data_IF_429902809446
#
_entry.id   IF_429902809446
#
_cell.length_a   1.000
_cell.length_b   1.000
_cell.length_c   1.000
_cell.angle_alpha   90.00
_cell.angle_beta   90.00
_cell.angle_gamma   90.00
#
_symmetry.space_group_name_H-M   'P 1'
#
loop_
_entity.id
_entity.type
_entity.pdbx_description
1 polymer ?
#
# COMPACT_ATOMS: atom_id res chain seq x y z
N UNK A 1 1.71 17.40 7.79
CA UNK A 1 0.49 17.61 8.59
C UNK A 1 -0.35 16.36 8.46
N UNK A 2 -0.75 15.94 6.90
CA UNK A 2 -1.36 14.61 6.81
C UNK A 2 -1.25 13.35 7.27
N UNK A 3 0.28 12.98 6.98
CA UNK A 3 0.44 11.10 7.87
C UNK A 3 0.44 11.05 9.84
N UNK A 4 0.41 12.66 10.10
CA UNK A 4 0.31 12.66 11.76
C UNK A 4 -1.43 12.22 11.72
N UNK A 5 -1.81 12.86 11.39
CA UNK A 5 -3.59 12.65 10.77
C UNK A 5 -4.05 11.52 10.56
N UNK A 6 -3.37 10.61 9.73
CA UNK A 6 -3.66 9.29 9.60
C UNK A 6 -3.06 8.72 10.56
N UNK A 7 -2.16 8.41 11.23
CA UNK A 7 -1.39 7.55 12.50
C UNK A 7 -2.49 7.91 13.60
N UNK A 8 -2.91 8.96 13.91
CA UNK A 8 -4.06 9.04 14.88
C UNK A 8 -4.77 8.67 14.35
N UNK A 9 -5.67 8.26 13.27
CA UNK A 9 -6.98 7.79 12.99
C UNK A 9 -6.56 6.26 13.30
N UNK A 10 -5.83 5.92 12.28
CA UNK A 10 -5.01 3.79 12.66
C UNK A 10 -4.98 3.57 14.19
N UNK A 11 -4.52 4.17 15.02
CA UNK A 11 -4.02 4.16 15.66
C UNK A 11 -5.57 3.87 17.48
N UNK A 12 -6.28 4.85 16.73
CA UNK A 12 -7.23 4.74 17.55
C UNK A 12 -8.41 4.11 17.09
N UNK A 13 -8.23 3.22 15.81
CA UNK A 13 -8.74 1.86 15.40
C UNK A 13 -8.94 0.82 16.22
N UNK A 14 -9.99 0.03 16.40
CA UNK A 14 -9.73 -1.37 16.88
C UNK A 14 -10.06 -2.19 15.63
N UNK A 15 -9.96 -1.67 14.53
CA UNK A 15 -9.27 -2.99 13.60
C UNK A 15 -8.04 -2.36 13.33
N UNK A 16 -7.10 -2.11 13.66
CA UNK A 16 -5.83 -1.88 13.39
C UNK A 16 -4.94 -2.28 15.41
N UNK A 17 -4.20 -2.98 14.76
CA UNK A 17 -3.57 -4.10 15.58
C UNK A 17 -2.15 -3.46 15.81
N UNK A 18 -1.54 -3.45 14.89
CA UNK A 18 0.29 -2.53 14.35
C UNK A 18 -0.06 -2.32 13.46
N UNK A 19 0.78 -0.91 13.36
CA UNK A 19 1.08 -0.29 12.52
C UNK A 19 2.55 -0.17 12.48
N UNK A 20 3.29 -0.57 11.34
CA UNK A 20 4.86 -0.15 11.00
C UNK A 20 5.01 0.70 9.52
N UNK A 21 6.21 1.44 10.37
CA UNK A 21 6.60 2.67 9.27
C UNK A 21 8.13 2.61 8.83
N UNK A 22 8.11 2.61 7.15
CA UNK A 22 9.47 2.30 6.93
C UNK A 22 9.76 3.58 6.58
N UNK A 23 10.82 4.03 7.22
CA UNK A 23 11.04 5.85 7.36
C UNK A 23 12.44 5.29 6.24
N UNK A 24 12.19 6.07 5.21
CA UNK A 24 13.62 6.18 3.93
C UNK A 24 14.16 7.65 3.74
N UNK A 25 13.77 8.38 4.71
CA UNK A 25 14.40 9.58 4.80
C UNK A 25 15.45 9.42 6.06
N UNK A 26 16.73 9.43 6.02
CA UNK A 26 17.98 9.32 6.84
C UNK A 26 17.98 10.90 7.92
N UNK A 27 17.00 11.98 6.85
CA UNK A 27 17.75 13.58 7.60
C UNK A 27 16.56 14.02 8.23
N UNK A 28 15.33 13.15 7.83
CA UNK A 28 14.24 13.43 9.14
C UNK A 28 13.92 12.34 10.18
N UNK A 29 14.47 12.15 11.17
CA UNK A 29 14.22 10.88 12.00
C UNK A 29 12.79 11.25 12.96
N UNK A 30 11.97 10.60 12.72
CA UNK A 30 10.54 10.49 13.63
C UNK A 30 10.75 9.68 15.42
N UNK A 31 10.22 10.33 16.26
CA UNK A 31 10.13 9.18 17.43
C UNK A 31 8.73 9.03 17.42
N UNK A 32 8.30 8.07 17.87
CA UNK A 32 7.07 7.46 18.78
C UNK A 32 6.29 6.63 19.37
N UNK A 33 6.45 7.44 20.85
CA UNK A 33 6.19 6.52 21.94
C UNK A 33 4.71 6.09 21.60
N UNK A 34 4.94 4.58 21.39
CA UNK A 34 3.15 3.96 20.97
C UNK A 34 3.55 2.45 21.02
N UNK A 35 2.89 2.05 21.11
CA UNK A 35 2.53 0.13 21.14
C UNK A 35 2.44 -0.25 20.16
N UNK A 36 1.61 0.26 19.68
CA UNK A 36 0.94 -0.11 18.39
C UNK A 36 2.09 0.16 16.87
N UNK A 37 2.89 1.21 17.27
CA UNK A 37 3.39 1.74 16.38
C UNK A 37 5.50 1.17 16.26
N UNK A 38 5.71 0.48 15.15
CA UNK A 38 6.87 -0.34 15.21
C UNK A 38 7.40 0.57 14.01
N UNK A 39 8.34 1.44 14.11
CA UNK A 39 9.34 2.41 12.94
C UNK A 39 10.58 1.43 12.83
N UNK A 40 10.77 1.59 11.35
CA UNK A 40 12.02 0.90 10.35
C UNK A 40 12.85 2.18 10.05
N UNK A 41 13.88 2.58 10.34
CA UNK A 41 14.43 3.85 9.84
C UNK A 41 15.44 3.09 9.19
N UNK A 42 15.64 3.63 7.66
CA UNK A 42 16.49 3.50 6.95
C UNK A 42 17.68 4.06 7.12
N UNK A 43 18.69 3.68 6.87
CA UNK A 43 19.77 4.07 6.52
C UNK A 43 20.03 5.64 4.88
N UNK A 44 19.34 4.42 3.99
CA UNK A 44 19.03 5.14 2.44
C UNK A 44 18.19 4.90 2.01
N UNK A 45 17.29 5.48 1.16
CA UNK A 45 16.11 4.74 0.26
C UNK A 45 16.29 3.91 -0.15
N UNK A 46 15.53 3.24 0.31
CA UNK A 46 14.86 1.54 -0.01
C UNK A 46 13.99 1.51 -1.44
N UNK A 47 13.75 2.46 -1.85
CA UNK A 47 11.90 2.67 -2.66
C UNK A 47 11.11 2.30 -1.78
N UNK A 48 10.09 2.25 -2.66
CA UNK A 48 8.57 1.37 -2.45
C UNK A 48 8.62 0.23 -2.27
N UNK A 49 8.96 -0.45 -3.21
CA UNK A 49 8.61 -1.78 -3.41
C UNK A 49 9.48 -3.05 -2.44
N UNK A 50 10.90 -2.25 -1.85
CA UNK A 50 11.80 -3.12 -0.72
C UNK A 50 11.15 -2.72 0.47
N UNK A 51 10.53 -1.67 0.16
CA UNK A 51 9.51 -0.84 1.90
C UNK A 51 8.72 -1.74 2.11
N UNK A 52 7.79 -2.01 1.06
CA UNK A 52 6.36 -3.36 0.94
C UNK A 52 7.17 -4.32 1.58
N UNK A 53 8.01 -4.94 1.06
CA UNK A 53 8.60 -6.59 1.23
C UNK A 53 8.83 -6.33 2.67
N UNK A 54 9.65 -5.56 3.45
CA UNK A 54 10.41 -5.13 4.97
C UNK A 54 8.98 -5.13 5.62
N UNK A 55 8.03 -4.30 5.61
CA UNK A 55 6.80 -3.89 5.88
C UNK A 55 5.96 -5.28 6.28
N UNK A 56 5.90 -6.22 5.27
CA UNK A 56 5.19 -7.59 5.03
C UNK A 56 5.99 -8.42 5.93
N UNK A 57 7.06 -8.53 6.03
CA UNK A 57 7.87 -9.56 6.76
C UNK A 57 7.92 -9.44 7.92
N UNK A 58 8.06 -8.15 8.16
CA UNK A 58 8.18 -7.39 9.54
C UNK A 58 6.94 -7.30 10.26
N UNK A 59 5.64 -7.56 9.80
CA UNK A 59 4.23 -7.51 9.94
C UNK A 59 4.31 -9.18 10.67
N UNK A 60 3.25 -9.18 11.82
CA UNK A 60 2.74 -10.16 12.59
C UNK A 60 1.61 -10.75 12.39
N UNK A 61 0.14 -10.23 11.63
CA UNK A 61 -0.87 -9.66 11.89
C UNK A 61 -1.14 -10.84 10.25
N UNK A 62 -1.99 -11.67 10.03
CA UNK A 62 -2.54 -12.23 9.06
C UNK A 62 -3.38 -11.28 8.10
N UNK A 63 -4.29 -10.26 8.41
CA UNK A 63 -4.58 -9.33 7.64
C UNK A 63 -3.50 -8.32 7.65
N UNK A 64 -3.22 -7.83 6.09
CA UNK A 64 -2.27 -6.78 5.81
C UNK A 64 -2.92 -5.57 5.26
N UNK A 65 -2.95 -4.36 5.59
CA UNK A 65 -2.88 -3.06 4.56
C UNK A 65 -1.52 -2.45 4.22
N UNK A 66 -1.31 -2.38 2.88
CA UNK A 66 -0.33 -1.76 2.66
C UNK A 66 -0.82 -0.09 2.29
N UNK A 67 -0.17 0.86 2.41
CA UNK A 67 -0.35 1.75 2.89
C UNK A 67 -0.06 3.43 2.58
N UNK A 68 0.21 3.72 1.69
CA UNK A 68 0.78 5.31 1.07
C UNK A 68 0.64 6.38 2.50
N UNK A 69 1.38 6.88 2.90
CA UNK A 69 1.70 8.10 3.99
C UNK A 69 0.62 9.15 3.59
N UNK A 70 0.27 10.00 2.13
CA UNK A 70 -0.52 10.69 1.64
C UNK A 70 -1.84 10.31 1.51
N UNK A 71 -2.25 9.37 1.92
CA UNK A 71 -3.56 8.42 1.64
C UNK A 71 -4.33 9.54 3.06
N UNK A 72 -5.79 9.82 3.13
CA UNK A 72 -6.60 10.18 3.79
C UNK A 72 -8.15 9.36 3.65
N UNK A 73 -8.68 8.72 4.62
CA UNK A 73 -9.86 7.90 4.90
C UNK A 73 -11.12 7.45 5.84
N UNK A 74 -11.65 7.37 5.82
CA UNK A 74 -12.61 6.84 7.08
C UNK A 74 -12.04 5.33 7.53
N UNK A 75 -11.09 4.97 8.73
CA UNK A 75 -10.18 3.92 8.50
C UNK A 75 -11.38 2.68 9.27
N UNK A 76 -12.72 3.35 10.22
CA UNK A 76 -13.50 2.28 10.59
C UNK A 76 -14.08 1.94 9.39
N UNK A 77 -14.70 2.63 8.23
CA UNK A 77 -15.02 2.44 7.66
C UNK A 77 -14.54 1.23 6.23
N UNK A 78 -13.69 1.86 6.30
CA UNK A 78 -12.57 0.97 4.97
C UNK A 78 -11.79 -0.36 5.69
N UNK A 79 -11.31 -0.46 6.82
CA UNK A 79 -10.73 -1.83 7.32
C UNK A 79 -12.02 -2.71 7.50
N UNK A 80 -13.03 -2.24 8.53
CA UNK A 80 -14.52 -3.04 8.32
C UNK A 80 -14.80 -3.85 7.09
N UNK A 81 -14.98 -3.06 5.98
CA UNK A 81 -15.02 -3.76 4.65
C UNK A 81 -14.34 -4.30 4.40
N UNK A 82 -12.92 -4.20 4.17
CA UNK A 82 -11.61 -5.03 3.68
C UNK A 82 -11.47 -6.25 4.64
N UNK A 83 -11.45 -6.29 5.93
CA UNK A 83 -11.67 -7.52 6.64
C UNK A 83 -13.07 -8.57 6.86
N UNK A 84 -13.98 -7.94 6.28
CA UNK A 84 -15.19 -8.87 5.86
C UNK A 84 -14.54 -9.36 4.82
N UNK A 85 -14.16 -8.69 3.53
CA UNK A 85 -13.72 -8.97 1.99
C UNK A 85 -12.88 -10.19 2.31
N UNK A 86 -11.77 -10.12 2.88
CA UNK A 86 -10.57 -10.97 2.95
C UNK A 86 -11.30 -12.20 3.93
N UNK A 87 -11.86 -12.09 4.75
CA UNK A 87 -12.26 -13.27 5.59
C UNK A 87 -13.76 -14.32 4.08
N UNK A 88 -14.13 -13.33 3.74
CA UNK A 88 -14.88 -14.08 2.43
C UNK A 88 -13.90 -14.39 1.03
N UNK A 89 -12.81 -13.93 0.70
CA UNK A 89 -11.80 -13.77 -0.12
C UNK A 89 -10.38 -13.77 0.62
N UNK A 90 -9.94 -15.02 1.13
CA UNK A 90 -8.96 -15.06 1.42
C UNK A 90 -7.49 -15.45 1.02
N UNK A 91 -8.16 -15.69 -0.73
CA UNK A 91 -6.59 -15.80 -1.39
C UNK A 91 -7.00 -14.47 -2.79
N UNK A 92 -7.20 -13.85 -2.33
CA UNK A 92 -7.26 -12.54 -2.76
C UNK A 92 -7.01 -11.32 -2.49
N UNK A 93 -6.73 -10.70 -3.45
CA UNK A 93 -6.55 -8.95 -2.50
C UNK A 93 -7.07 -8.03 -4.10
N UNK A 94 -7.29 -6.60 -2.59
CA UNK A 94 -8.23 -5.77 -3.16
C UNK A 94 -7.65 -4.67 -2.67
N UNK A 95 -7.72 -3.62 -3.83
CA UNK A 95 -6.97 -2.37 -4.12
C UNK A 95 -8.17 -0.91 -3.82
N UNK A 96 -7.59 0.17 -4.10
CA UNK A 96 -8.97 1.19 -4.26
C UNK A 96 -9.00 1.35 -5.87
N UNK A 97 -10.36 1.26 -6.24
CA UNK A 97 -10.69 1.64 -7.41
C UNK A 97 -10.27 3.33 -8.05
N UNK A 98 -9.77 3.10 -9.45
CA UNK A 98 -9.57 4.70 -9.60
C UNK A 98 -10.64 6.07 -9.22
N UNK A 99 -11.72 5.11 -9.61
CA UNK A 99 -13.00 6.35 -9.23
C UNK A 99 -13.70 6.90 -7.84
N UNK A 100 -12.36 6.37 -7.01
CA UNK A 100 -12.71 7.10 -5.72
C UNK A 100 -11.68 8.19 -5.70
N UNK A 101 -10.87 8.24 -6.74
CA UNK A 101 -10.18 9.92 -6.11
C UNK A 101 -11.18 11.26 -7.00
N UNK A 102 -11.81 10.56 -7.51
CA UNK A 102 -12.86 12.13 -8.32
C UNK A 102 -14.04 12.47 -7.03
N UNK A 103 -13.79 12.29 -5.66
CA UNK A 103 -14.66 12.71 -5.36
C UNK A 103 -16.08 11.99 -5.13
N UNK A 104 -15.85 10.60 -5.01
CA UNK A 104 -17.21 9.89 -5.31
C UNK A 104 -17.19 9.27 -3.62
N UNK A 105 -18.77 10.02 -3.00
CA UNK A 105 -18.74 9.98 -1.97
C UNK A 105 -20.62 8.81 -1.62
N UNK A 106 -20.32 7.70 -2.77
CA UNK A 106 -21.65 7.00 -2.02
C UNK A 106 -21.22 5.41 -1.09
N UNK A 107 -22.11 4.67 -1.16
CA UNK A 107 -21.91 3.47 -0.39
C UNK A 107 -20.43 2.93 -0.72
N UNK A 108 -19.56 2.23 0.11
CA UNK A 108 -18.41 1.21 -0.84
C UNK A 108 -18.83 0.44 -1.39
N UNK A 109 -18.56 0.00 -2.37
CA UNK A 109 -19.32 -1.16 -3.67
C UNK A 109 -17.68 -1.69 -4.02
N UNK A 110 -17.55 -2.97 -3.90
CA UNK A 110 -16.67 -3.95 -4.32
C UNK A 110 -16.54 -4.67 -5.56
N UNK A 111 -16.16 -4.67 -6.86
CA UNK A 111 -15.75 -5.40 -7.78
C UNK A 111 -14.93 -6.28 -7.85
N UNK A 112 -15.38 -7.61 -8.73
CA UNK A 112 -13.56 -8.25 -9.67
C UNK A 112 -12.77 -7.52 -10.30
N UNK A 113 -12.25 -8.14 -10.57
CA UNK A 113 -11.40 -7.24 -11.29
C UNK A 113 -10.13 -5.79 -10.67
N UNK A 114 -9.10 -6.29 -11.06
CA UNK A 114 -7.99 -4.84 -11.08
C UNK A 114 -8.43 -4.22 -11.76
N UNK A 115 -8.92 -3.28 -11.85
CA UNK A 115 -8.36 -1.65 -12.67
C UNK A 115 -7.37 -1.22 -11.98
N UNK A 116 -6.45 -2.25 -12.09
CA UNK A 116 -4.59 -1.62 -11.97
C UNK A 116 -4.78 -0.31 -12.67
N UNK A 117 -5.55 0.87 -12.36
CA UNK A 117 -5.43 2.02 -12.51
C UNK A 117 -4.59 3.30 -11.47
N UNK A 118 -4.94 4.75 -11.65
CA UNK A 118 -3.68 5.27 -10.91
C UNK A 118 -4.41 5.26 -9.83
N UNK A 119 -3.98 5.16 -8.78
CA UNK A 119 -3.52 4.83 -7.43
C UNK A 119 -4.39 3.77 -6.72
N UNK A 120 -4.48 2.53 -7.54
CA UNK A 120 -5.08 1.34 -7.02
C UNK A 120 -3.88 0.84 -5.83
N UNK A 121 -2.56 0.61 -6.20
CA UNK A 121 -1.41 0.53 -4.91
C UNK A 121 -1.66 1.50 -3.66
N UNK A 122 -2.00 2.41 -3.54
CA UNK A 122 -2.47 3.57 -2.56
C UNK A 122 -2.70 3.21 -1.18
N UNK A 123 -3.25 2.04 -1.77
CA UNK A 123 -4.23 1.57 -0.18
C UNK A 123 -4.92 -0.09 -0.78
N UNK A 124 -3.88 -0.95 -0.63
CA UNK A 124 -4.13 -2.68 -0.92
C UNK A 124 -3.91 -3.45 0.57
N UNK A 125 -4.88 -4.22 0.76
CA UNK A 125 -5.85 -5.45 1.37
C UNK A 125 -5.47 -6.88 1.16
N UNK A 126 -4.75 -7.17 1.77
CA UNK A 126 -4.41 -8.80 1.36
C UNK A 126 -4.37 -9.91 2.98
N UNK A 127 -3.85 -11.02 2.58
CA UNK A 127 -3.39 -11.68 3.56
C UNK A 127 -2.25 -11.61 3.59
N UNK A 128 -1.71 -12.10 4.68
CA UNK A 128 -0.17 -12.13 5.11
C UNK A 128 0.52 -13.78 4.10
N UNK A 129 -0.13 -14.33 4.14
CA UNK A 129 -0.02 -15.81 3.36
C UNK A 129 0.10 -15.77 1.97
N UNK A 130 -0.79 -15.14 1.43
CA UNK A 130 -0.40 -14.99 0.20
C UNK A 130 0.33 -13.95 -0.53
N UNK A 131 1.56 -13.60 0.34
CA UNK A 131 2.58 -12.42 0.24
C UNK A 131 3.67 -12.89 -0.86
N UNK A 132 3.85 -12.89 -1.75
CA UNK A 132 5.02 -13.11 -2.89
C UNK A 132 6.23 -11.87 -2.51
N UNK A 133 6.96 -11.86 -2.93
CA UNK A 133 8.19 -10.91 -2.23
C UNK A 133 8.55 -9.96 -3.29
N UNK A 134 8.19 -8.69 -3.58
CA UNK A 134 8.46 -8.37 -5.04
C UNK A 134 9.48 -8.43 -5.19
N UNK A 135 10.41 -8.05 -6.42
CA UNK A 135 11.35 -9.15 -6.51
C UNK A 135 12.54 -7.63 -6.49
N UNK A 136 13.57 -7.60 -5.67
CA UNK A 136 13.91 -6.62 -5.15
C UNK A 136 15.07 -5.47 -6.30
N UNK A 137 14.86 -5.75 -7.82
CA UNK A 137 15.24 -4.73 -8.29
C UNK A 137 13.90 -4.04 -8.97
N UNK A 138 12.87 -4.36 -8.73
CA UNK A 138 12.09 -3.46 -9.20
C UNK A 138 12.05 -2.55 -7.62
N UNK A 139 11.78 -1.09 -8.20
CA UNK A 139 12.22 -0.08 -6.84
C UNK A 139 10.64 0.38 -6.66
N UNK A 140 10.39 0.66 -7.68
CA UNK A 140 8.73 1.71 -7.03
C UNK A 140 7.49 1.41 -8.22
N UNK A 141 8.04 0.90 -9.54
CA UNK A 141 6.90 0.59 -10.64
C UNK A 141 6.55 -0.50 -10.35
N UNK A 142 5.02 -1.25 -10.85
CA UNK A 142 4.94 -2.49 -10.96
C UNK A 142 5.07 -3.26 -9.88
N UNK A 143 5.38 -2.82 -8.37
CA UNK A 143 4.97 -3.50 -7.48
C UNK A 143 3.33 -4.18 -7.15
N UNK A 144 2.26 -3.14 -7.52
CA UNK A 144 0.89 -3.52 -7.43
C UNK A 144 0.58 -4.40 -8.56
N UNK A 145 1.18 -4.40 -9.71
CA UNK A 145 0.87 -5.32 -10.56
C UNK A 145 1.24 -7.09 -10.23
N UNK A 146 2.43 -6.68 -9.64
CA UNK A 146 3.39 -8.29 -8.90
C UNK A 146 2.20 -8.64 -7.95
N UNK A 147 1.65 -7.68 -7.28
CA UNK A 147 0.48 -8.55 -5.91
C UNK A 147 -0.67 -9.01 -7.24
N UNK A 148 -1.33 -8.13 -7.83
CA UNK A 148 -1.99 -8.65 -8.55
C UNK A 148 -2.32 -10.31 -9.33
N UNK A 149 -0.59 -10.02 -10.28
CA UNK A 149 -0.49 -11.41 -11.04
C UNK A 149 -0.12 -12.68 -9.76
N UNK A 150 0.30 -12.32 -8.58
CA UNK A 150 0.62 -13.94 -7.57
C UNK A 150 -0.94 -13.92 -6.33
N UNK A 151 -2.15 -13.15 -7.30
CA UNK A 151 -3.04 -13.80 -6.45
C UNK A 151 -3.76 -14.71 -7.22
N UNK A 152 -5.12 -15.25 -6.62
CA UNK A 152 -5.92 -16.18 -7.08
C UNK A 152 -6.89 -15.21 -7.94
N UNK A 153 -7.33 -13.84 -7.46
CA UNK A 153 -8.30 -12.68 -7.75
C UNK A 153 -7.76 -11.64 -7.07
N UNK A 154 -8.49 -10.44 -7.60
CA UNK A 154 -7.94 -9.15 -7.42
C UNK A 154 -9.22 -8.31 -7.61
N UNK A 155 -9.59 -7.62 -7.04
CA UNK A 155 -10.79 -6.45 -6.51
C UNK A 155 -10.26 -5.27 -6.22
N UNK A 156 -11.35 -4.31 -6.57
CA UNK A 156 -11.23 -2.54 -6.87
C UNK A 156 -12.48 -2.71 -5.40
N UNK A 157 -11.97 -1.95 -4.65
CA UNK A 157 -13.59 -1.32 -3.91
C UNK A 157 -13.05 0.38 -4.13
N UNK A 158 -14.42 0.66 -4.02
CA UNK A 158 -14.41 2.17 -4.24
C UNK A 158 -14.89 2.87 -2.75
N UNK A 159 -14.07 3.71 -2.35
CA UNK A 159 -13.82 4.11 -0.77
C UNK A 159 -14.28 6.03 -1.10
N UNK A 160 -14.73 6.32 -0.18
CA UNK A 160 -14.26 7.68 0.13
C UNK A 160 -13.03 8.33 0.40
N UNK A 161 -11.94 8.37 -0.25
CA UNK A 161 -10.49 8.33 -0.26
C UNK A 161 -9.58 9.54 -0.67
N UNK A 162 -8.63 10.43 -0.40
CA UNK A 162 -8.36 11.49 -1.09
C UNK A 162 -6.77 11.13 -0.92
N UNK A 163 -5.92 11.56 -1.80
CA UNK A 163 -4.54 11.20 -1.74
C UNK A 163 -3.74 12.85 -2.26
N UNK A 164 -2.45 12.82 -2.31
CA UNK A 164 -1.39 13.95 -3.12
C UNK A 164 -0.67 13.01 -3.60
N UNK A 165 -1.51 12.84 -5.06
CA UNK A 165 -0.37 11.95 -5.54
C UNK A 165 0.94 12.90 -6.68
N UNK A 166 0.69 13.88 -6.32
CA UNK A 166 1.83 15.25 -7.18
C UNK A 166 3.33 14.69 -6.65
N UNK A 167 2.92 13.89 -5.13
CA UNK A 167 4.40 13.90 -4.21
C UNK A 167 5.50 12.70 -4.42
N UNK A 168 5.02 12.18 -5.04
CA UNK A 168 5.48 10.70 -5.51
C UNK A 168 6.87 11.05 -6.59
N UNK A 169 6.91 12.11 -7.49
CA UNK A 169 7.31 12.94 -8.25
C UNK A 169 8.63 13.80 -7.79
N UNK A 170 8.33 13.99 -6.31
CA UNK A 170 9.88 14.88 -5.67
C UNK A 170 10.28 14.18 -4.96
N UNK A 171 10.31 13.25 -4.32
CA UNK A 171 11.16 12.32 -3.52
C UNK A 171 12.15 11.57 -3.93
N UNK A 172 12.38 11.27 -4.85
CA UNK A 172 13.47 10.24 -5.73
C UNK A 172 14.20 11.45 -7.03
N UNK A 173 15.53 11.92 -6.45
CA UNK A 173 16.06 12.61 -7.69
C UNK A 173 16.32 12.07 -9.02
N UNK A 174 16.59 10.57 -9.03
CA UNK A 174 16.78 10.22 -10.17
C UNK A 174 15.45 9.34 -10.79
N UNK A 175 14.12 9.71 -10.45
CA UNK A 175 12.59 9.32 -10.93
C UNK A 175 12.94 8.46 -12.42
N UNK A 176 13.05 9.32 -13.23
CA UNK A 176 12.87 8.48 -14.84
C UNK A 176 13.96 7.03 -15.11
N UNK A 177 15.15 7.54 -14.50
CA UNK A 177 16.34 6.15 -14.31
C UNK A 177 15.51 4.89 -13.93
N UNK A 178 15.14 4.80 -12.49
CA UNK A 178 14.42 4.27 -11.78
C UNK A 178 13.07 3.45 -12.61
N UNK A 179 12.55 4.54 -13.23
CA UNK A 179 11.23 4.13 -13.86
C UNK A 179 11.57 3.28 -15.37
N UNK A 180 12.95 3.80 -16.00
CA UNK A 180 13.16 3.30 -17.41
C UNK A 180 13.82 1.77 -16.82
N UNK A 181 14.15 1.45 -15.51
CA UNK A 181 15.09 0.48 -15.33
C UNK A 181 13.97 -0.96 -14.75
N UNK A 182 12.68 -0.49 -13.98
CA UNK A 182 11.87 -1.26 -13.55
C UNK A 182 10.59 -1.38 -15.06
N UNK A 183 10.44 -0.55 -15.71
CA UNK A 183 9.87 -1.02 -17.08
C UNK A 183 11.02 -2.70 -17.56
N UNK A 184 12.04 -2.28 -17.80
CA UNK A 184 13.00 -3.40 -18.27
C UNK A 184 12.92 -4.33 -17.52
N UNK A 185 12.69 -4.83 -16.20
CA UNK A 185 12.67 -5.55 -15.31
C UNK A 185 11.29 -6.69 -15.44
N UNK A 186 10.39 -5.53 -15.58
CA UNK A 186 9.23 -5.78 -15.43
C UNK A 186 8.93 -6.40 -17.07
N UNK A 187 9.29 -6.06 -18.12
CA UNK A 187 8.82 -6.73 -19.33
C UNK A 187 9.57 -7.89 -19.23
N UNK A 188 10.96 -8.13 -18.41
CA UNK A 188 11.64 -9.53 -18.79
C UNK A 188 10.93 -10.44 -17.83
N UNK A 189 10.10 -10.40 -16.66
CA UNK A 189 9.51 -10.59 -16.16
C UNK A 189 7.84 -11.63 -16.59
N UNK A 190 7.49 -10.82 -17.26
CA UNK A 190 6.19 -10.85 -17.92
C UNK A 190 6.35 -12.08 -19.10
N UNK A 191 7.14 -12.13 -19.60
CA UNK A 191 8.21 -12.53 -20.84
C UNK A 191 8.21 -14.27 -20.90
N UNK A 192 8.47 -14.27 -19.62
CA UNK A 192 9.23 -15.60 -19.03
C UNK A 192 8.24 -16.39 -17.95
#
# INVERSE_FOLDING_TARGET
MRLLGMLHRLYNSNYVDEIIIIDNDKDSRFSFDNKKIKLLEQDENIFVNPAWNLGVNECKNENICILNDDVTFDVDEVFSTATRFLSDHPSSCLGVHPVSYQGYNDSIKVAEGSNIGHGWGCCIFLRKENWVDIPEDLKTWFGDNWIVDNHESSFSAVFSISTEMSTTNNSISNIKEVQENDIKIWTELILT
#
